data_IF_241016723266
#
_entry.id   IF_241016723266
#
_cell.length_a   1.000
_cell.length_b   1.000
_cell.length_c   1.000
_cell.angle_alpha   90.00
_cell.angle_beta   90.00
_cell.angle_gamma   90.00
#
_symmetry.space_group_name_H-M   'P 1'
#
loop_
_entity.id
_entity.type
_entity.pdbx_description
1 polymer ?
#
# COMPACT_ATOMS: atom_id res chain seq x y z
N UNK A 1 -12.45 9.31 -5.40
CA UNK A 1 -12.42 10.78 -5.34
C UNK A 1 -10.96 11.38 -5.96
N UNK A 2 -10.96 12.09 -7.09
CA UNK A 2 -10.04 12.49 -7.43
C UNK A 2 -8.92 13.53 -6.68
N UNK A 3 -8.27 13.69 -6.77
CA UNK A 3 -7.34 15.04 -5.80
C UNK A 3 -7.40 16.14 -6.47
N UNK A 4 -8.22 16.33 -7.45
CA UNK A 4 -8.20 17.48 -8.47
C UNK A 4 -9.84 17.98 -7.93
N UNK A 5 -10.41 17.23 -7.50
CA UNK A 5 -12.03 17.78 -7.40
C UNK A 5 -11.79 17.74 -5.61
N UNK A 6 -10.84 17.59 -4.67
CA UNK A 6 -10.55 18.00 -3.33
C UNK A 6 -9.63 19.00 -3.35
N UNK A 7 -9.16 19.68 -4.23
CA UNK A 7 -8.38 20.83 -4.46
C UNK A 7 -9.39 21.81 -4.41
N UNK A 8 -10.21 21.70 -5.58
CA UNK A 8 -11.28 22.63 -6.07
C UNK A 8 -11.95 23.02 -4.94
N UNK A 9 -12.83 21.82 -4.26
CA UNK A 9 -13.95 22.23 -3.30
C UNK A 9 -13.38 22.85 -2.16
N UNK A 10 -12.42 23.38 -1.93
CA UNK A 10 -11.80 23.92 -0.67
C UNK A 10 -11.68 23.14 0.57
N UNK A 11 -11.88 22.01 0.07
CA UNK A 11 -11.79 20.80 1.09
C UNK A 11 -10.52 20.71 2.01
N UNK A 12 -9.56 21.21 1.48
CA UNK A 12 -8.43 21.42 2.09
C UNK A 12 -8.08 22.43 3.42
N UNK A 13 -8.82 22.12 4.46
CA UNK A 13 -8.85 22.24 5.40
C UNK A 13 -7.20 22.09 6.05
N UNK A 14 -6.17 23.28 5.90
CA UNK A 14 -4.98 23.10 6.32
C UNK A 14 -5.01 22.14 7.76
N UNK A 15 -3.78 21.76 7.80
CA UNK A 15 -3.76 21.20 9.52
C UNK A 15 -3.71 21.65 10.37
N UNK A 16 -3.70 23.18 10.16
CA UNK A 16 -3.09 24.20 11.16
C UNK A 16 -4.91 24.25 11.77
N UNK A 17 -5.71 24.68 10.53
CA UNK A 17 -7.05 24.63 11.37
C UNK A 17 -7.89 23.68 12.35
N UNK A 18 -7.38 22.44 11.61
CA UNK A 18 -7.70 21.67 12.04
C UNK A 18 -7.30 21.46 14.43
N UNK A 19 -5.61 21.54 14.32
CA UNK A 19 -5.35 22.34 15.51
C UNK A 19 -6.39 23.39 15.91
N UNK A 20 -6.27 24.28 15.40
CA UNK A 20 -7.02 25.73 16.12
C UNK A 20 -8.28 24.95 16.19
N UNK A 21 -9.01 24.43 15.86
CA UNK A 21 -10.19 23.26 16.76
C UNK A 21 -10.41 22.33 17.40
N UNK A 22 -8.89 22.65 18.64
CA UNK A 22 -8.48 21.91 19.70
C UNK A 22 -8.59 20.03 18.99
N UNK A 23 -8.02 19.51 17.64
CA UNK A 23 -7.78 18.34 17.42
C UNK A 23 -6.73 17.83 17.88
N UNK A 24 -6.12 16.53 18.07
CA UNK A 24 -5.04 16.49 18.98
C UNK A 24 -4.49 15.37 17.05
N UNK A 25 -3.46 15.32 17.25
CA UNK A 25 -2.68 14.91 15.99
C UNK A 25 -2.38 13.14 16.64
N UNK A 26 -2.58 12.26 15.21
CA UNK A 26 -2.23 11.20 16.29
C UNK A 26 -1.08 10.34 16.96
N UNK A 27 0.23 11.45 16.39
CA UNK A 27 1.63 11.26 17.15
C UNK A 27 1.05 11.75 18.60
N UNK A 28 0.39 12.64 18.95
CA UNK A 28 0.11 13.23 20.50
C UNK A 28 -0.71 12.28 20.97
N UNK A 29 -1.45 11.64 20.38
CA UNK A 29 -2.75 10.64 21.01
C UNK A 29 -1.77 8.90 21.13
N UNK A 30 -0.98 9.14 20.43
CA UNK A 30 -0.22 8.04 20.34
C UNK A 30 0.84 7.68 21.83
N UNK A 31 1.13 9.35 22.17
CA UNK A 31 2.37 9.33 23.34
C UNK A 31 1.24 9.09 24.42
N UNK A 32 0.03 10.03 24.59
CA UNK A 32 -0.95 9.91 25.17
C UNK A 32 -1.22 8.37 25.96
N UNK A 33 -2.05 7.76 24.88
CA UNK A 33 -2.16 6.22 25.12
C UNK A 33 -1.06 5.35 25.65
N UNK A 34 0.14 5.47 24.93
CA UNK A 34 1.39 4.79 25.29
C UNK A 34 1.75 5.03 26.81
N UNK A 35 1.38 6.15 27.33
CA UNK A 35 1.66 6.42 28.84
C UNK A 35 0.43 5.74 29.30
N UNK A 36 -0.98 6.14 28.91
CA UNK A 36 -1.76 5.31 30.06
C UNK A 36 -2.06 3.92 30.17
N UNK A 37 -1.49 2.84 28.97
CA UNK A 37 -1.11 1.78 28.93
C UNK A 37 0.22 1.16 29.32
N UNK A 38 0.25 1.84 29.31
CA UNK A 38 2.64 1.49 29.69
C UNK A 38 2.71 0.30 28.34
N UNK A 39 2.40 1.18 27.14
CA UNK A 39 2.82 0.15 26.35
C UNK A 39 3.17 0.96 24.94
N UNK A 40 3.86 1.06 24.21
CA UNK A 40 4.30 1.63 22.81
C UNK A 40 3.40 1.42 21.94
N UNK A 41 2.64 2.48 21.57
CA UNK A 41 1.90 2.39 20.72
C UNK A 41 2.15 3.47 19.61
N UNK A 42 2.01 2.99 18.29
CA UNK A 42 1.92 3.96 17.13
C UNK A 42 1.29 4.67 16.57
N UNK A 43 1.18 5.88 16.00
CA UNK A 43 0.20 6.66 14.90
C UNK A 43 -0.44 5.83 13.91
N UNK A 44 0.50 4.81 13.17
CA UNK A 44 -0.43 4.37 12.40
C UNK A 44 -1.54 2.95 13.00
N UNK A 45 -1.44 2.88 14.14
CA UNK A 45 -2.18 1.30 14.98
C UNK A 45 -3.72 2.36 15.02
N UNK A 46 -3.06 4.11 15.13
CA UNK A 46 -4.52 4.66 15.87
C UNK A 46 -5.44 4.98 14.63
N UNK A 47 -4.76 4.63 13.14
CA UNK A 47 -5.33 5.71 11.45
C UNK A 47 -6.88 4.94 12.19
N UNK A 48 -7.09 3.46 12.12
CA UNK A 48 -8.71 3.48 12.26
C UNK A 48 -9.64 4.05 13.02
N UNK A 49 -9.06 4.80 13.87
CA UNK A 49 -10.01 5.37 15.25
C UNK A 49 -9.98 6.66 14.83
N UNK A 50 -9.51 7.55 13.57
CA UNK A 50 -8.98 8.39 13.46
C UNK A 50 -10.59 9.21 12.61
N UNK A 51 -11.49 10.21 12.72
CA UNK A 51 -12.23 10.81 13.00
C UNK A 51 -12.68 11.35 11.17
N UNK A 52 -10.81 11.86 11.52
CA UNK A 52 -11.02 13.20 10.33
C UNK A 52 -9.32 13.01 10.25
N UNK A 53 -9.06 13.50 8.41
CA UNK A 53 -8.11 13.76 8.08
C UNK A 53 -7.78 15.09 7.59
N UNK A 54 -6.71 15.64 7.51
CA UNK A 54 -6.61 16.65 6.89
C UNK A 54 -4.80 16.67 6.23
N UNK A 55 -4.31 17.50 4.96
CA UNK A 55 -3.31 17.40 4.49
C UNK A 55 -2.43 18.13 4.78
N UNK A 56 -1.30 17.54 5.59
CA UNK A 56 -0.26 18.18 6.28
C UNK A 56 0.66 19.29 4.98
N UNK A 57 0.35 19.47 3.69
CA UNK A 57 0.75 19.88 2.63
C UNK A 57 0.75 19.22 1.79
N UNK A 58 0.85 19.42 0.26
CA UNK A 58 0.52 19.50 -1.32
C UNK A 58 1.75 19.33 -2.08
N UNK A 59 2.71 17.72 -2.06
CA UNK A 59 3.84 18.20 -2.83
C UNK A 59 3.87 17.88 -4.09
N UNK A 60 4.88 18.39 -5.33
CA UNK A 60 4.55 17.42 -6.57
C UNK A 60 5.86 16.35 -6.41
N UNK A 61 5.00 15.34 -6.68
CA UNK A 61 5.88 14.24 -6.81
C UNK A 61 6.22 13.60 -8.13
N UNK A 62 7.04 13.71 -9.23
CA UNK A 62 6.93 13.59 -10.58
C UNK A 62 5.47 14.36 -11.30
N UNK A 63 5.17 13.89 -12.03
CA UNK A 63 3.93 14.34 -12.88
C UNK A 63 2.79 14.57 -11.83
N UNK A 64 2.35 13.99 -10.47
CA UNK A 64 1.66 13.94 -9.86
C UNK A 64 1.45 14.71 -8.39
N UNK A 65 0.89 15.39 -7.52
CA UNK A 65 0.54 16.14 -6.31
C UNK A 65 0.29 14.98 -5.43
N UNK A 66 1.04 14.90 -4.42
CA UNK A 66 1.19 13.88 -3.43
C UNK A 66 0.60 14.53 -2.27
N UNK A 67 -0.27 14.17 -1.18
CA UNK A 67 -0.48 14.99 -0.05
C UNK A 67 -0.09 13.80 1.33
N UNK A 68 0.78 14.30 2.16
CA UNK A 68 0.88 13.52 3.10
C UNK A 68 -0.46 14.07 4.57
N UNK A 69 -1.18 13.10 4.44
CA UNK A 69 -2.31 12.66 5.40
C UNK A 69 -1.86 12.97 6.49
N UNK A 70 -2.35 13.43 7.53
CA UNK A 70 -2.14 13.98 8.92
C UNK A 70 -3.82 13.47 9.78
N UNK A 71 -3.51 12.23 10.36
CA UNK A 71 -5.10 12.23 11.57
C UNK A 71 -5.39 12.71 12.72
N UNK A 72 -6.50 13.45 13.16
CA UNK A 72 -7.05 14.09 13.73
C UNK A 72 -7.91 13.29 14.62
N UNK A 73 -8.05 13.45 16.22
CA UNK A 73 -8.88 12.75 16.97
C UNK A 73 -8.90 14.15 17.61
N UNK A 74 -10.68 13.60 18.26
CA UNK A 74 -11.04 14.42 19.76
C UNK A 74 -11.03 14.36 20.80
N UNK A 75 -10.24 15.05 21.82
CA UNK A 75 -10.00 14.65 22.95
C UNK A 75 -10.66 13.53 24.02
N UNK A 76 -12.40 13.87 23.65
CA UNK A 76 -13.81 12.98 24.16
C UNK A 76 -13.06 11.50 23.62
N UNK A 77 -13.22 11.22 22.71
CA UNK A 77 -12.61 9.90 22.06
C UNK A 77 -11.45 9.38 22.26
N UNK A 78 -10.41 9.75 22.66
CA UNK A 78 -9.52 9.46 23.00
C UNK A 78 -9.06 8.32 24.25
N UNK A 79 -10.11 8.72 25.03
CA UNK A 79 -10.43 7.70 26.33
C UNK A 79 -10.76 6.70 26.30
N UNK A 80 -11.87 6.28 25.48
CA UNK A 80 -12.70 5.34 24.89
C UNK A 80 -12.21 4.66 24.11
N UNK A 81 -10.59 4.97 23.78
CA UNK A 81 -10.10 3.94 22.83
C UNK A 81 -9.48 2.48 23.74
N UNK A 82 -10.01 1.45 23.65
CA UNK A 82 -9.82 0.02 24.35
C UNK A 82 -8.40 -0.31 23.73
N UNK A 83 -7.64 -0.70 24.78
CA UNK A 83 -6.41 -1.44 24.29
C UNK A 83 -6.25 -2.95 23.51
N UNK A 84 -7.58 -3.58 23.92
CA UNK A 84 -7.84 -4.97 22.79
C UNK A 84 -7.99 -4.39 21.39
N UNK A 85 -8.97 -3.30 21.30
CA UNK A 85 -8.98 -2.98 19.74
C UNK A 85 -7.64 -2.51 18.88
N UNK A 86 -6.84 -1.45 19.89
CA UNK A 86 -5.32 -1.36 19.06
C UNK A 86 -4.50 -2.74 18.92
N UNK A 87 -4.61 -3.39 20.03
CA UNK A 87 -3.75 -4.62 19.86
C UNK A 87 -4.37 -5.62 18.58
N UNK A 88 -5.59 -5.30 18.43
CA UNK A 88 -5.90 -6.30 16.79
C UNK A 88 -5.75 -5.96 15.56
N UNK A 89 -4.98 -4.67 15.66
CA UNK A 89 -4.34 -3.84 14.08
C UNK A 89 -3.67 -4.70 14.65
N UNK A 90 -2.59 -4.82 15.23
CA UNK A 90 -1.38 -5.84 15.35
C UNK A 90 -0.89 -6.99 14.47
N UNK A 91 -2.19 -7.69 14.98
CA UNK A 91 -2.84 -9.25 13.71
C UNK A 91 -2.48 -8.76 12.56
N UNK A 92 -1.40 -9.51 11.25
CA UNK A 92 -1.34 -9.10 10.45
C UNK A 92 -2.82 -9.56 9.74
N UNK A 93 -3.48 -9.38 9.31
CA UNK A 93 -4.87 -9.83 8.34
C UNK A 93 -4.05 -10.97 7.37
N UNK A 94 -4.40 -12.60 8.11
CA UNK A 94 -3.84 -13.81 7.65
C UNK A 94 -4.41 -13.23 6.40
N UNK A 95 -3.59 -13.18 5.53
CA UNK A 95 -3.99 -13.17 3.78
C UNK A 95 -4.30 -14.67 3.36
N UNK A 96 -5.63 -15.03 3.31
CA UNK A 96 -6.59 -16.65 3.60
C UNK A 96 -6.40 -16.82 2.08
N UNK A 97 -5.85 -16.19 1.16
CA UNK A 97 -5.69 -16.43 -0.13
C UNK A 97 -4.20 -15.88 -0.83
N UNK A 98 -3.63 -17.02 -0.60
CA UNK A 98 -2.36 -17.51 -0.99
C UNK A 98 -2.20 -18.24 -2.59
N UNK A 99 -2.24 -17.71 -3.35
CA UNK A 99 -2.20 -17.78 -5.32
C UNK A 99 -0.93 -17.78 -5.32
N UNK A 100 -0.91 -19.14 -5.71
CA UNK A 100 0.60 -19.39 -6.80
C UNK A 100 0.53 -19.34 -8.46
N UNK A 101 1.47 -18.70 -9.25
CA UNK A 101 0.96 -18.64 -10.88
C UNK A 101 1.94 -18.02 -11.37
N UNK A 102 1.51 -17.99 -12.67
CA UNK A 102 2.88 -17.32 -13.62
C UNK A 102 2.23 -16.13 -14.16
N UNK A 103 3.22 -15.08 -14.88
CA UNK A 103 2.84 -14.13 -15.28
C UNK A 103 4.13 -13.69 -16.24
N UNK A 104 3.86 -12.65 -17.50
CA UNK A 104 5.09 -12.11 -18.08
C UNK A 104 5.19 -11.16 -17.27
N UNK A 105 6.59 -10.65 -17.23
CA UNK A 105 7.65 -10.28 -16.65
C UNK A 105 8.28 -9.40 -17.34
N UNK A 106 7.78 -7.60 -17.38
CA UNK A 106 8.99 -7.16 -18.59
C UNK A 106 9.93 -6.80 -18.21
N UNK A 107 10.94 -6.99 -18.84
CA UNK A 107 12.43 -6.26 -18.45
C UNK A 107 13.02 -5.43 -19.59
N UNK A 108 13.67 -4.35 -19.46
CA UNK A 108 14.24 -3.01 -19.62
C UNK A 108 15.09 -3.73 -20.51
N UNK A 109 15.37 -4.09 -21.62
CA UNK A 109 16.70 -4.26 -22.47
C UNK A 109 17.27 -3.24 -23.08
N UNK A 110 18.36 -2.34 -23.02
CA UNK A 110 18.90 -1.33 -23.80
C UNK A 110 20.18 -2.25 -25.02
N UNK A 111 19.99 -2.26 -26.29
CA UNK A 111 20.88 -2.85 -27.02
C UNK A 111 22.24 -2.20 -27.08
N UNK A 112 23.37 -2.59 -26.74
CA UNK A 112 24.64 -1.94 -26.83
C UNK A 112 25.05 -1.16 -27.55
N UNK A 113 24.68 -1.71 -29.27
CA UNK A 113 25.29 -1.46 -30.57
C UNK A 113 24.20 -0.03 -30.43
N UNK A 114 22.86 -0.49 -30.81
CA UNK A 114 21.86 0.59 -31.32
C UNK A 114 21.46 2.38 -30.29
N UNK A 115 21.90 1.34 -28.91
CA UNK A 115 21.33 2.29 -27.75
C UNK A 115 19.87 2.20 -28.05
N UNK A 116 18.88 1.61 -28.62
CA UNK A 116 17.73 1.83 -28.59
C UNK A 116 17.01 0.56 -27.09
N UNK A 117 16.32 1.23 -26.60
CA UNK A 117 15.55 0.23 -25.50
C UNK A 117 14.27 -0.36 -25.70
N UNK A 118 14.29 -1.45 -25.55
CA UNK A 118 12.72 -2.17 -26.01
C UNK A 118 12.89 -3.07 -24.68
N UNK A 119 11.25 -3.37 -24.40
CA UNK A 119 10.69 -4.36 -23.48
C UNK A 119 10.89 -5.32 -23.86
N UNK A 120 11.33 -6.57 -23.06
CA UNK A 120 11.37 -7.70 -23.53
C UNK A 120 10.48 -9.06 -22.14
N UNK A 121 9.44 -9.59 -22.79
CA UNK A 121 8.24 -10.50 -21.85
C UNK A 121 9.28 -11.60 -20.72
N UNK A 122 9.44 -11.63 -19.99
CA UNK A 122 10.53 -12.99 -18.87
C UNK A 122 8.99 -13.71 -18.47
N UNK A 123 9.27 -15.58 -18.32
CA UNK A 123 8.50 -15.95 -17.24
C UNK A 123 8.75 -15.36 -15.65
N UNK A 124 7.81 -14.68 -15.38
CA UNK A 124 7.72 -14.47 -14.11
C UNK A 124 6.90 -15.55 -12.69
N UNK A 125 7.55 -16.47 -11.77
CA UNK A 125 6.53 -16.92 -11.09
C UNK A 125 6.11 -16.04 -9.70
N UNK A 126 4.96 -16.26 -9.10
CA UNK A 126 4.35 -15.21 -8.09
C UNK A 126 3.86 -16.45 -7.35
N UNK A 127 4.02 -16.11 -5.90
CA UNK A 127 3.61 -16.94 -4.83
C UNK A 127 3.22 -16.20 -3.81
N UNK A 128 1.69 -15.79 -3.44
CA UNK A 128 1.67 -15.25 -2.27
C UNK A 128 0.31 -14.18 -2.38
N UNK A 129 -0.16 -13.16 -1.47
CA UNK A 129 -1.50 -12.69 -1.63
C UNK A 129 -2.34 -12.57 -2.90
N UNK A 130 -3.60 -12.86 -3.13
CA UNK A 130 -4.03 -12.77 -4.26
C UNK A 130 -4.57 -11.46 -4.71
N UNK A 131 -4.59 -10.51 -3.64
CA UNK A 131 -4.82 -8.80 -4.08
C UNK A 131 -3.24 -8.26 -4.33
N UNK A 132 -2.48 -9.24 -4.11
CA UNK A 132 -0.86 -8.62 -5.25
C UNK A 132 -0.35 -9.23 -5.97
N UNK A 133 -1.28 -9.88 -6.49
CA UNK A 133 -0.92 -10.69 -8.21
C UNK A 133 -0.65 -9.95 -8.88
N UNK A 134 0.85 -9.87 -9.74
CA UNK A 134 0.90 -9.52 -10.48
C UNK A 134 0.01 -9.02 -12.57
N UNK A 135 0.48 -8.27 -12.92
CA UNK A 135 -1.03 -8.21 -14.10
C UNK A 135 -0.32 -9.25 -15.19
N UNK A 136 -1.41 -9.73 -15.61
CA UNK A 136 -1.68 -10.81 -16.60
C UNK A 136 -1.20 -12.32 -15.77
N UNK A 137 -1.21 -12.16 -14.29
CA UNK A 137 -1.43 -13.34 -13.73
C UNK A 137 -2.06 -14.43 -13.99
N UNK A 138 -1.65 -15.60 -14.17
CA UNK A 138 -2.52 -17.00 -14.25
C UNK A 138 -2.03 -18.38 -13.91
N UNK A 139 -3.08 -18.56 -12.50
CA UNK A 139 -2.60 -19.85 -11.95
C UNK A 139 -2.58 -20.65 -12.34
N UNK A 140 -1.71 -21.46 -11.21
CA UNK A 140 -0.84 -22.68 -12.04
C UNK A 140 -1.34 -23.81 -10.37
N UNK A 141 -1.48 -25.38 -10.74
CA UNK A 141 -1.70 -26.22 -9.98
C UNK A 141 0.12 -26.48 -9.49
N UNK A 142 -0.31 -27.49 -8.36
CA UNK A 142 0.96 -27.59 -7.79
C UNK A 142 2.58 -28.34 -8.98
N UNK A 143 1.68 -29.70 -9.65
CA UNK A 143 2.47 -29.94 -10.97
C UNK A 143 2.92 -28.93 -11.35
N UNK A 144 2.01 -28.03 -12.29
CA UNK A 144 2.31 -27.10 -13.51
C UNK A 144 3.68 -25.70 -12.39
N UNK A 145 3.41 -25.58 -11.21
CA UNK A 145 4.08 -24.84 -10.83
C UNK A 145 5.79 -25.52 -10.80
N UNK A 146 5.89 -26.76 -10.63
CA UNK A 146 7.20 -27.43 -10.43
C UNK A 146 7.52 -27.62 -12.07
N UNK A 147 6.80 -27.55 -12.91
CA UNK A 147 6.92 -27.09 -14.50
C UNK A 147 7.52 -25.57 -14.43
N UNK A 148 6.83 -24.79 -14.36
CA UNK A 148 7.02 -23.38 -14.22
C UNK A 148 8.31 -22.68 -13.67
N UNK A 149 8.65 -23.64 -12.52
CA UNK A 149 9.64 -23.13 -11.89
C UNK A 149 11.10 -23.48 -12.42
N UNK A 150 11.25 -24.72 -12.95
CA UNK A 150 12.38 -24.80 -14.09
C UNK A 150 12.51 -24.12 -15.20
N UNK A 151 11.57 -23.51 -15.45
CA UNK A 151 11.40 -22.49 -16.71
C UNK A 151 11.98 -20.73 -16.03
N UNK A 152 11.48 -20.75 -14.85
CA UNK A 152 11.80 -19.36 -14.37
C UNK A 152 12.58 -18.71 -15.06
N UNK A 153 12.32 -17.17 -15.71
CA UNK A 153 13.39 -16.15 -16.36
C UNK A 153 13.37 -16.46 -17.93
N UNK A 154 12.85 -17.81 -18.74
CA UNK A 154 13.14 -18.08 -19.82
C UNK A 154 12.35 -16.86 -20.49
N UNK A 155 12.73 -16.44 -21.29
CA UNK A 155 12.49 -15.46 -22.38
C UNK A 155 11.21 -15.49 -23.30
N UNK A 156 9.89 -14.81 -23.07
CA UNK A 156 8.74 -15.22 -23.77
C UNK A 156 8.74 -14.13 -25.44
N UNK A 157 8.44 -14.87 -26.22
CA UNK A 157 8.36 -14.87 -27.29
C UNK A 157 6.53 -13.89 -27.27
N UNK A 158 6.52 -12.55 -28.17
CA UNK A 158 5.63 -11.63 -27.97
C UNK A 158 4.35 -12.79 -28.10
N UNK A 159 3.25 -12.20 -27.38
CA UNK A 159 1.68 -13.05 -26.92
C UNK A 159 1.73 -14.58 -27.35
N UNK A 160 2.98 -15.09 -26.37
CA UNK A 160 2.97 -16.61 -26.14
C UNK A 160 2.51 -16.85 -24.77
N UNK A 161 1.41 -17.54 -24.93
CA UNK A 161 1.04 -18.33 -23.73
C UNK A 161 1.80 -19.05 -23.10
N UNK A 162 2.02 -19.85 -21.58
CA UNK A 162 2.65 -20.82 -21.43
C UNK A 162 1.83 -21.86 -21.00
N UNK A 163 2.58 -23.15 -21.47
CA UNK A 163 1.67 -24.58 -20.72
C UNK A 163 2.86 -25.05 -20.16
N UNK A 164 2.12 -25.61 -19.08
CA UNK A 164 3.32 -26.20 -18.20
C UNK A 164 2.81 -27.67 -17.51
#
# INVERSE_FOLDING_TARGET
MKMRDYLQQKKSENYQDAEARGLLKAGAVAILLSKKFNTKISAKELIPFAQEWHHAGIFKVGDRLKGKRVYFFHPSQVEDIPLEKILQNRTPVVVKDIVQGWYPQFFKMTDPVTRRTSSKPFLGIYKGPANKAPKGFKSLNEEQLASAEKQRGRALKPFEDCVF
#
